data_IF_385816459960
#
_entry.id   IF_385816459960
#
_cell.length_a   1.000
_cell.length_b   1.000
_cell.length_c   1.000
_cell.angle_alpha   90.00
_cell.angle_beta   90.00
_cell.angle_gamma   90.00
#
_symmetry.space_group_name_H-M   'P 1'
#
loop_
_entity.id
_entity.type
_entity.pdbx_description
1 polymer ?
#
# COMPACT_ATOMS: atom_id res chain seq x y z
N UNK A 1 -11.01 -1.85 -10.90
CA UNK A 1 -9.13 -1.52 -10.46
C UNK A 1 -9.06 -0.12 -10.00
N UNK A 2 -9.22 0.66 -11.61
CA UNK A 2 -9.05 1.88 -11.64
C UNK A 2 -10.46 2.41 -10.92
N UNK A 3 -11.47 2.25 -10.50
CA UNK A 3 -12.23 2.67 -9.89
C UNK A 3 -12.17 2.26 -8.31
N UNK A 4 -11.24 1.67 -7.63
CA UNK A 4 -10.66 1.18 -6.30
C UNK A 4 -10.85 2.94 -5.22
N UNK A 5 -11.72 2.01 -4.22
CA UNK A 5 -11.54 3.41 -3.28
C UNK A 5 -9.75 3.98 -2.92
N UNK A 6 -9.17 2.99 -3.11
CA UNK A 6 -7.73 3.52 -2.30
C UNK A 6 -7.03 4.01 -4.02
N UNK A 7 -7.50 4.04 -5.21
CA UNK A 7 -6.60 5.00 -6.00
C UNK A 7 -7.11 6.54 -6.21
N UNK A 8 -8.92 6.24 -5.49
CA UNK A 8 -9.26 7.71 -5.76
C UNK A 8 -8.82 8.26 -4.74
N UNK A 9 -9.29 7.73 -3.44
CA UNK A 9 -9.31 8.18 -2.13
C UNK A 9 -7.81 7.82 -1.31
N UNK A 10 -7.62 7.26 -1.85
CA UNK A 10 -6.28 6.47 -1.07
C UNK A 10 -4.82 7.72 -0.57
N UNK A 11 -3.90 7.95 0.20
CA UNK A 11 -2.80 8.53 0.56
C UNK A 11 -2.20 7.58 -0.04
N UNK A 12 -1.59 7.98 -1.32
CA UNK A 12 -0.40 6.58 -2.31
C UNK A 12 0.96 7.71 -1.77
N UNK A 13 1.70 6.60 -1.64
CA UNK A 13 3.40 7.32 -1.73
C UNK A 13 3.99 7.93 -3.18
N UNK A 14 4.63 8.99 -2.67
CA UNK A 14 5.28 9.53 -3.88
C UNK A 14 6.20 9.43 -4.64
N UNK A 15 5.54 8.61 -5.68
CA UNK A 15 6.66 7.72 -6.65
C UNK A 15 7.98 8.08 -7.19
N UNK A 16 8.20 9.14 -6.88
CA UNK A 16 9.82 9.25 -7.03
C UNK A 16 10.51 8.82 -6.04
N UNK A 17 9.95 8.71 -4.63
CA UNK A 17 10.77 8.60 -3.41
C UNK A 17 10.72 7.41 -3.38
N UNK A 18 9.13 6.29 -3.49
CA UNK A 18 9.39 4.92 -4.06
C UNK A 18 10.34 4.14 -4.60
N UNK A 19 10.97 5.03 -6.15
CA UNK A 19 11.75 5.05 -7.04
C UNK A 19 13.52 4.70 -6.69
N UNK A 20 13.39 6.06 -5.63
CA UNK A 20 14.63 5.82 -5.13
C UNK A 20 15.16 5.22 -4.16
N UNK A 21 14.34 4.89 -3.37
CA UNK A 21 14.12 4.01 -2.13
C UNK A 21 14.52 2.58 -2.48
N UNK A 22 13.86 2.35 -4.01
CA UNK A 22 14.58 1.08 -4.62
C UNK A 22 15.98 0.85 -5.51
N UNK A 23 16.15 2.17 -6.07
CA UNK A 23 17.64 2.39 -6.48
C UNK A 23 18.35 2.07 -5.49
N UNK A 24 18.39 2.73 -4.59
CA UNK A 24 19.35 3.06 -3.46
C UNK A 24 19.10 1.33 -2.87
N UNK A 25 18.31 0.65 -2.45
CA UNK A 25 18.62 -0.75 -1.64
C UNK A 25 19.08 -1.67 -3.15
N UNK A 26 18.77 -1.75 -4.23
CA UNK A 26 19.72 -2.81 -5.51
C UNK A 26 20.81 -2.19 -5.58
N UNK A 27 21.62 -1.27 -5.44
CA UNK A 27 22.82 -0.43 -5.33
C UNK A 27 23.73 -1.33 -3.78
N UNK A 28 22.96 -1.11 -2.99
CA UNK A 28 23.06 -1.61 -1.47
C UNK A 28 22.94 -2.92 -1.59
N UNK A 29 22.76 -4.08 -2.52
CA UNK A 29 22.46 -4.74 -3.05
C UNK A 29 21.62 -6.03 -2.19
N UNK A 30 20.71 -4.85 -1.45
CA UNK A 30 19.43 -5.69 -0.43
C UNK A 30 18.81 -6.68 -1.78
N UNK A 31 17.99 -7.50 -1.38
CA UNK A 31 16.91 -8.14 -1.75
C UNK A 31 15.54 -7.78 -2.09
N UNK A 32 14.99 -6.73 -0.90
CA UNK A 32 14.01 -6.03 -0.94
C UNK A 32 13.87 -4.64 0.48
N UNK A 33 12.72 -3.59 -0.22
CA UNK A 33 12.64 -2.91 0.21
C UNK A 33 11.25 -2.63 0.65
N UNK A 34 10.74 -2.29 1.56
CA UNK A 34 9.56 -1.64 2.21
C UNK A 34 9.99 0.26 1.83
N UNK A 35 9.44 1.11 0.94
CA UNK A 35 9.64 2.61 1.17
C UNK A 35 8.71 2.94 2.13
N UNK A 36 8.85 4.02 3.16
CA UNK A 36 8.27 5.02 3.69
C UNK A 36 8.16 4.21 4.91
N UNK A 37 7.98 5.01 5.94
CA UNK A 37 7.54 4.42 7.40
C UNK A 37 6.14 4.15 7.35
N UNK A 38 5.35 4.61 7.45
CA UNK A 38 4.05 4.34 7.62
C UNK A 38 3.92 2.59 6.74
N UNK A 39 4.53 2.47 5.46
CA UNK A 39 4.65 0.86 5.15
C UNK A 39 5.05 0.04 5.88
N UNK A 40 6.57 0.54 6.27
CA UNK A 40 7.25 -0.51 7.09
C UNK A 40 6.38 -0.61 8.38
N UNK A 41 5.74 -0.16 9.06
CA UNK A 41 4.56 -0.17 10.36
C UNK A 41 3.23 -1.31 9.74
N UNK A 42 2.84 -1.05 8.43
CA UNK A 42 1.75 -1.64 8.12
C UNK A 42 2.08 -3.12 7.79
N UNK A 43 3.26 -3.04 6.97
CA UNK A 43 3.92 -4.48 6.65
C UNK A 43 4.29 -5.22 8.29
N UNK A 44 4.28 -4.87 9.41
CA UNK A 44 5.04 -5.49 10.52
C UNK A 44 3.51 -5.66 11.14
N UNK A 45 2.44 -4.84 11.14
CA UNK A 45 1.23 -5.04 11.68
C UNK A 45 0.47 -6.09 10.92
N UNK A 46 0.94 -6.77 9.72
CA UNK A 46 0.09 -7.44 8.15
C UNK A 46 0.61 -8.38 9.21
N UNK A 47 1.86 -8.99 9.39
CA UNK A 47 2.36 -10.29 9.97
C UNK A 47 2.63 -10.77 11.20
N UNK A 48 1.40 -9.92 11.66
CA UNK A 48 1.08 -10.53 13.25
C UNK A 48 -0.86 -10.15 12.97
N UNK A 49 -1.29 -10.26 12.26
CA UNK A 49 -2.52 -9.90 11.98
C UNK A 49 -3.12 -11.05 11.28
N UNK A 50 -4.20 -11.82 11.86
CA UNK A 50 -4.91 -12.75 11.24
C UNK A 50 -5.51 -12.42 9.87
N UNK A 51 -5.25 -13.55 8.76
CA UNK A 51 -6.09 -13.38 7.43
C UNK A 51 -7.05 -12.79 7.38
N UNK A 52 -7.91 -13.41 7.75
CA UNK A 52 -8.96 -12.81 7.27
C UNK A 52 -9.64 -11.40 7.87
N UNK A 53 -9.06 -11.29 8.89
CA UNK A 53 -9.30 -9.70 9.25
C UNK A 53 -8.22 -8.95 8.15
N UNK A 54 -7.15 -9.40 8.11
CA UNK A 54 -6.31 -8.84 6.74
C UNK A 54 -7.30 -8.71 5.31
N UNK A 55 -7.88 -9.52 5.09
CA UNK A 55 -8.72 -9.64 3.75
C UNK A 55 -9.65 -9.20 3.69
N UNK A 56 -10.97 -8.82 4.82
CA UNK A 56 -11.53 -8.02 5.47
C UNK A 56 -11.21 -6.15 4.79
N UNK A 57 -9.63 -6.15 5.67
CA UNK A 57 -9.46 -4.74 5.41
C UNK A 57 -8.84 -4.55 3.84
N UNK A 58 -8.71 -5.48 3.17
CA UNK A 58 -8.43 -5.33 2.03
C UNK A 58 -9.26 -4.59 0.89
N UNK A 59 -10.52 -6.01 1.11
CA UNK A 59 -11.78 -5.67 0.24
C UNK A 59 -12.28 -4.12 0.42
N UNK A 60 -12.59 -3.81 2.15
CA UNK A 60 -13.33 -2.33 2.20
C UNK A 60 -11.96 -1.28 1.41
N UNK A 61 -10.47 -1.45 1.59
CA UNK A 61 -10.04 -0.24 0.72
C UNK A 61 -10.20 -0.37 -1.14
N UNK A 62 -10.45 -1.81 -1.94
CA UNK A 62 -10.28 -1.92 -2.60
C UNK A 62 -11.56 -2.14 -3.37
N UNK A 63 -12.78 -1.63 -2.68
CA UNK A 63 -14.14 -1.74 -3.20
C UNK A 63 -14.32 -0.84 -3.94
N UNK A 64 -15.28 -0.78 -4.93
CA UNK A 64 -15.23 0.47 -5.98
C UNK A 64 -15.56 1.91 -5.24
N UNK A 65 -15.40 3.03 -5.51
CA UNK A 65 -16.08 4.10 -4.89
C UNK A 65 -17.67 3.81 -5.11
N UNK A 66 -18.62 4.81 -3.75
CA UNK A 66 -19.47 5.02 -4.09
C UNK A 66 -19.71 5.59 -5.48
N UNK A 67 -20.25 5.66 -6.63
CA UNK A 67 -21.10 6.12 -7.50
C UNK A 67 -21.81 7.67 -6.28
N UNK A 68 -21.27 8.96 -6.52
CA UNK A 68 -22.33 9.95 -6.25
C UNK A 68 -23.14 9.94 -6.99
N UNK A 69 -24.47 9.95 -6.12
CA UNK A 69 -25.64 9.55 -7.50
C UNK A 69 -25.45 11.45 -7.15
N UNK A 70 -25.65 11.86 -8.67
CA UNK A 70 -26.18 12.99 -9.02
C UNK A 70 -27.52 13.46 -8.14
#
# INVERSE_FOLDING_TARGET
MLDSKIVHEGELSDPAIVAKDGYDALLAGKDMVVSGFKNKVQVAMGNITPDSIQAAQMEKVQEPVQEKEK
#
